data_IF_735137029457
#
_entry.id   IF_735137029457
#
_cell.length_a   1.000
_cell.length_b   1.000
_cell.length_c   1.000
_cell.angle_alpha   90.00
_cell.angle_beta   90.00
_cell.angle_gamma   90.00
#
_symmetry.space_group_name_H-M   'P 1'
#
loop_
_entity.id
_entity.type
_entity.pdbx_description
1 polymer ?
#
# COMPACT_ATOMS: atom_id res chain seq x y z
N UNK A 1 -6.73 -26.43 -10.13
CA UNK A 1 -5.42 -25.12 -9.06
C UNK A 1 -6.18 -24.13 -9.27
N UNK A 2 -6.05 -23.38 -8.19
CA UNK A 2 -6.57 -22.00 -8.14
C UNK A 2 -5.44 -21.05 -9.07
N UNK A 3 -5.71 -20.65 -9.70
CA UNK A 3 -4.75 -19.36 -10.43
C UNK A 3 -4.12 -18.99 -9.39
N UNK A 4 -2.88 -18.48 -9.45
CA UNK A 4 -2.07 -17.56 -8.30
C UNK A 4 -2.40 -15.93 -8.81
N UNK A 5 -2.90 -15.34 -7.70
CA UNK A 5 -2.91 -13.99 -7.87
C UNK A 5 -1.99 -13.28 -8.29
N UNK A 6 -1.66 -12.06 -9.29
CA UNK A 6 -0.26 -11.54 -9.71
C UNK A 6 -0.57 -9.94 -9.14
N UNK A 7 0.52 -9.44 -9.17
CA UNK A 7 0.59 -8.33 -8.26
C UNK A 7 1.50 -7.18 -9.33
N UNK A 8 1.48 -6.08 -9.29
CA UNK A 8 2.35 -5.17 -9.23
C UNK A 8 2.85 -4.09 -8.33
N UNK A 9 3.61 -3.84 -8.18
CA UNK A 9 3.92 -2.54 -7.50
C UNK A 9 4.62 -1.33 -7.78
N UNK A 10 4.08 0.17 -7.45
CA UNK A 10 4.14 1.69 -7.71
C UNK A 10 5.02 1.82 -6.58
N UNK A 11 6.07 2.27 -6.69
CA UNK A 11 7.35 2.71 -5.83
C UNK A 11 8.43 1.36 -5.38
N UNK A 12 9.76 1.69 -5.47
CA UNK A 12 11.09 1.40 -5.77
C UNK A 12 11.43 1.67 -4.43
N UNK A 13 11.51 2.25 -3.56
CA UNK A 13 11.36 2.41 -2.19
C UNK A 13 11.56 1.67 -1.20
N UNK A 14 11.55 2.01 0.04
CA UNK A 14 11.36 0.77 1.54
C UNK A 14 10.00 0.54 1.63
N UNK A 15 9.20 1.49 1.49
CA UNK A 15 7.56 0.23 1.23
C UNK A 15 7.35 -0.02 -0.16
N UNK A 16 7.45 0.26 -1.31
CA UNK A 16 7.49 -0.82 -2.19
C UNK A 16 7.87 -1.90 -1.97
N UNK A 17 9.41 -2.02 -1.56
CA UNK A 17 10.05 -3.52 -1.23
C UNK A 17 9.50 -4.24 -0.14
N UNK A 18 8.98 -3.85 0.82
CA UNK A 18 8.27 -4.33 1.39
C UNK A 18 7.06 -4.87 1.33
N UNK A 19 6.24 -4.35 0.72
CA UNK A 19 4.94 -4.77 -0.25
C UNK A 19 5.24 -5.52 -1.22
N UNK A 20 6.44 -5.98 -2.20
CA UNK A 20 6.14 -6.75 -2.50
C UNK A 20 7.06 -7.99 -2.08
N UNK A 21 7.66 -7.90 -0.68
CA UNK A 21 8.14 -9.09 -0.15
C UNK A 21 6.59 -9.40 0.51
N UNK A 22 5.73 -8.57 1.55
CA UNK A 22 4.90 -8.98 1.89
C UNK A 22 3.35 -9.81 1.27
N UNK A 23 3.65 -9.42 -0.43
CA UNK A 23 2.73 -10.64 -1.14
C UNK A 23 3.30 -11.45 -1.51
N UNK A 24 4.28 -11.70 -1.57
CA UNK A 24 4.71 -12.63 -1.86
C UNK A 24 4.72 -13.87 -0.78
N UNK A 25 4.79 -13.40 0.75
CA UNK A 25 4.29 -14.21 1.75
C UNK A 25 2.89 -14.51 1.80
N UNK A 26 2.47 -13.81 1.16
CA UNK A 26 0.76 -14.05 1.43
C UNK A 26 0.51 -15.01 -0.11
N UNK A 27 1.23 -15.51 -0.64
CA UNK A 27 1.58 -16.45 -1.93
C UNK A 27 1.14 -15.63 -3.22
N UNK A 28 1.09 -14.15 -3.52
CA UNK A 28 0.79 -13.52 -4.79
C UNK A 28 2.31 -13.33 -5.41
N UNK A 29 2.28 -13.66 -6.99
CA UNK A 29 3.12 -13.51 -7.79
C UNK A 29 3.56 -11.63 -7.81
N UNK A 30 4.89 -11.55 -7.72
CA UNK A 30 4.72 -10.11 -8.03
C UNK A 30 5.10 -10.26 -9.38
N UNK A 31 4.73 -9.50 -10.39
CA UNK A 31 5.27 -9.66 -11.80
C UNK A 31 5.79 -8.09 -12.50
N UNK A 32 5.88 -7.31 -11.60
CA UNK A 32 6.02 -5.77 -12.09
C UNK A 32 6.73 -4.78 -10.72
N UNK A 33 7.33 -4.04 -11.32
CA UNK A 33 7.60 -2.86 -10.16
C UNK A 33 7.81 -1.76 -11.45
N UNK A 34 6.95 -0.78 -10.80
CA UNK A 34 6.91 0.74 -11.65
C UNK A 34 7.56 1.63 -10.68
N UNK A 35 8.60 2.77 -10.79
CA UNK A 35 8.67 3.91 -10.26
C UNK A 35 9.51 5.23 -11.30
N UNK A 36 9.69 6.61 -10.58
CA UNK A 36 10.28 7.29 -11.49
C UNK A 36 11.47 7.63 -12.58
N UNK A 37 12.28 6.30 -11.77
CA UNK A 37 13.59 6.57 -11.99
C UNK A 37 14.15 5.45 -12.73
N UNK A 38 14.07 5.38 -13.80
CA UNK A 38 14.60 4.18 -14.39
C UNK A 38 15.74 2.98 -13.89
N UNK A 39 16.88 3.46 -13.78
CA UNK A 39 17.72 2.82 -13.30
C UNK A 39 17.91 2.93 -12.00
N UNK A 40 16.62 3.10 -11.16
CA UNK A 40 16.68 2.68 -9.37
C UNK A 40 15.57 1.30 -9.71
N UNK A 41 14.45 1.63 -10.49
CA UNK A 41 13.97 0.73 -10.38
C UNK A 41 13.72 -0.52 -11.18
N UNK A 42 14.97 -0.66 -12.26
CA UNK A 42 15.61 -1.98 -12.44
C UNK A 42 16.79 -2.49 -11.74
N UNK A 43 17.03 -1.61 -11.03
CA UNK A 43 18.44 -2.45 -9.61
C UNK A 43 17.66 -2.77 -8.70
N UNK A 44 16.64 -2.60 -8.62
CA UNK A 44 15.26 -2.88 -7.34
C UNK A 44 14.95 -4.18 -8.52
N UNK A 45 14.09 -4.19 -8.88
CA UNK A 45 13.61 -5.57 -9.85
C UNK A 45 14.33 -6.74 -9.80
N UNK A 46 15.71 -6.17 -10.88
CA UNK A 46 16.28 -7.42 -11.02
C UNK A 46 17.16 -7.68 -9.00
N UNK A 47 17.86 -7.54 -8.18
CA UNK A 47 17.50 -7.50 -7.00
C UNK A 47 16.50 -8.52 -6.03
N UNK A 48 14.95 -7.81 -6.23
CA UNK A 48 14.23 -8.49 -5.89
C UNK A 48 13.46 -9.84 -6.59
N UNK A 49 14.27 -9.85 -8.06
CA UNK A 49 13.90 -10.83 -9.24
C UNK A 49 12.61 -10.76 -9.57
N UNK A 50 12.81 -9.32 -9.82
CA UNK A 50 10.83 -9.18 -10.51
C UNK A 50 10.96 -8.83 -12.06
N UNK A 51 10.16 -9.69 -12.45
CA UNK A 51 10.48 -9.77 -14.09
C UNK A 51 10.31 -8.48 -15.10
N UNK A 52 9.61 -7.40 -14.44
CA UNK A 52 9.59 -6.40 -15.27
C UNK A 52 9.47 -5.10 -14.37
N UNK A 53 10.13 -4.19 -14.78
CA UNK A 53 10.58 -2.84 -14.36
C UNK A 53 10.36 -1.78 -15.45
N UNK A 54 9.50 -1.15 -15.17
CA UNK A 54 9.28 0.19 -15.64
C UNK A 54 8.54 1.70 -14.59
N UNK A 55 8.66 2.65 -16.09
CA UNK A 55 8.60 4.49 -15.29
C UNK A 55 7.17 4.94 -15.25
N UNK A 56 6.37 3.79 -16.55
CA UNK A 56 5.00 4.35 -16.66
C UNK A 56 3.86 3.43 -16.39
N UNK A 57 2.98 3.96 -15.46
CA UNK A 57 2.09 3.44 -15.08
C UNK A 57 1.16 2.88 -15.48
N UNK A 58 0.62 3.72 -16.58
CA UNK A 58 -0.99 3.49 -17.20
C UNK A 58 -0.46 2.27 -18.20
N UNK A 59 1.19 2.24 -18.75
CA UNK A 59 1.47 1.05 -19.81
C UNK A 59 1.37 -0.05 -18.65
N UNK A 60 2.17 -0.24 -17.89
CA UNK A 60 2.46 -1.70 -17.15
C UNK A 60 1.38 -2.24 -16.51
N UNK A 61 -0.11 -1.45 -16.32
CA UNK A 61 -1.45 -1.55 -15.80
C UNK A 61 -2.05 -2.90 -17.28
N UNK A 62 -1.91 -1.85 -18.25
CA UNK A 62 -2.20 -2.11 -19.57
C UNK A 62 -1.94 -3.50 -19.85
N UNK A 63 -0.21 -3.64 -19.71
CA UNK A 63 0.73 -4.89 -20.42
C UNK A 63 0.65 -5.83 -19.69
N UNK A 64 0.49 -5.94 -18.43
CA UNK A 64 0.77 -7.12 -16.88
C UNK A 64 -1.04 -7.41 -16.79
N UNK A 65 -1.72 -6.61 -17.12
CA UNK A 65 -2.71 -6.98 -16.58
C UNK A 65 -3.11 -7.76 -14.65
N UNK A 66 -2.51 -6.77 -13.94
CA UNK A 66 -2.47 -7.50 -12.62
C UNK A 66 -3.82 -7.56 -11.88
N UNK A 67 -3.61 -8.54 -11.02
CA UNK A 67 -5.19 -8.77 -10.21
C UNK A 67 -5.04 -7.89 -9.19
N UNK A 68 -3.40 -7.48 -8.52
CA UNK A 68 -3.70 -7.01 -7.73
C UNK A 68 -2.41 -5.71 -7.89
N UNK A 69 -2.70 -4.24 -7.16
CA UNK A 69 -1.57 -3.19 -7.32
C UNK A 69 -1.05 -2.97 -5.64
N UNK A 70 -0.41 -2.54 -5.78
CA UNK A 70 0.12 -2.02 -4.08
C UNK A 70 1.35 -0.62 -4.62
N UNK A 71 1.03 0.36 -3.60
CA UNK A 71 1.25 1.67 -3.81
C UNK A 71 2.23 1.84 -2.68
N UNK A 72 3.46 1.74 -2.96
CA UNK A 72 4.58 2.04 -2.08
C UNK A 72 5.06 3.96 -2.27
N UNK A 73 4.62 4.47 -2.71
CA UNK A 73 5.07 5.73 -3.65
C UNK A 73 4.55 6.79 -2.46
N UNK A 74 5.39 8.16 -2.71
CA UNK A 74 4.38 9.16 -1.63
C UNK A 74 3.45 9.51 -1.78
N UNK A 75 2.36 10.42 -0.36
CA UNK A 75 0.82 10.17 -1.04
C UNK A 75 0.56 10.84 -1.85
N UNK A 76 1.25 12.07 -1.92
CA UNK A 76 0.91 12.86 -3.18
C UNK A 76 0.78 12.50 -4.78
N UNK A 77 1.42 11.22 -4.58
CA UNK A 77 1.32 10.23 -5.91
C UNK A 77 0.57 9.54 -6.25
N UNK A 78 -0.21 9.20 -5.23
CA UNK A 78 -1.42 8.27 -4.69
C UNK A 78 -2.67 8.28 -5.67
N UNK A 79 -3.15 9.57 -5.27
CA UNK A 79 -4.52 9.85 -6.34
C UNK A 79 -4.41 9.56 -7.60
N UNK A 80 -4.03 9.91 -8.30
CA UNK A 80 -3.92 9.71 -10.22
C UNK A 80 -3.45 7.95 -10.34
N UNK A 81 -2.52 7.58 -9.84
CA UNK A 81 -1.92 6.13 -9.79
C UNK A 81 -3.46 4.90 -9.18
N UNK A 82 -4.24 5.57 -8.14
CA UNK A 82 -5.26 4.82 -7.84
C UNK A 82 -6.32 5.05 -8.53
N UNK A 83 -6.74 5.85 -9.10
CA UNK A 83 -7.92 6.24 -10.26
C UNK A 83 -7.07 4.84 -11.18
N UNK A 84 -6.20 5.14 -11.70
CA UNK A 84 -5.78 4.41 -12.57
C UNK A 84 -6.02 2.71 -13.18
N UNK A 85 -6.06 2.30 -10.91
CA UNK A 85 -5.67 0.86 -11.16
C UNK A 85 -7.04 0.68 -11.11
N UNK A 86 -8.20 1.92 -10.34
CA UNK A 86 -9.48 1.40 -10.53
C UNK A 86 -10.65 1.10 -12.06
N UNK A 87 -9.84 2.00 -12.81
CA UNK A 87 -10.17 2.07 -13.96
C UNK A 87 -9.70 0.18 -14.31
N UNK A 88 -8.43 -0.07 -14.48
CA UNK A 88 -8.30 -1.32 -14.58
C UNK A 88 -8.26 -2.32 -14.26
N UNK A 89 -9.52 -2.46 -12.89
CA UNK A 89 -10.16 -3.16 -12.51
C UNK A 89 -9.35 -4.02 -11.29
N UNK A 90 -8.07 -3.25 -11.04
CA UNK A 90 -7.57 -4.19 -10.34
C UNK A 90 -7.82 -4.03 -8.94
N UNK A 91 -7.17 -4.75 -7.72
CA UNK A 91 -7.25 -4.81 -6.54
C UNK A 91 -6.21 -3.94 -5.97
N UNK A 92 -6.32 -3.53 -4.94
CA UNK A 92 -5.87 -2.25 -4.45
C UNK A 92 -5.15 -2.49 -2.54
N UNK A 93 -3.92 -2.64 -2.56
CA UNK A 93 -3.28 -2.13 -1.40
C UNK A 93 -2.15 -1.22 -1.48
N UNK A 94 -2.61 -0.32 -0.77
CA UNK A 94 -1.80 1.46 -1.00
C UNK A 94 -1.30 1.58 0.69
N UNK A 95 -0.21 2.30 1.02
CA UNK A 95 0.83 2.56 1.43
C UNK A 95 -0.35 3.91 2.51
N UNK A 96 0.33 4.26 3.28
CA UNK A 96 -0.19 5.82 4.36
C UNK A 96 0.52 6.88 3.60
N UNK A 97 -0.21 8.38 3.55
CA UNK A 97 -1.43 8.34 3.31
C UNK A 97 -2.23 7.73 2.01
N UNK A 98 -3.42 8.00 2.56
CA UNK A 98 -4.20 7.39 0.82
C UNK A 98 -4.07 8.53 0.09
N UNK A 99 -4.57 9.57 0.10
CA UNK A 99 -3.99 10.67 -0.50
C UNK A 99 -3.76 11.99 0.40
N UNK A 100 -3.56 12.87 -0.60
CA UNK A 100 -3.35 14.15 -0.37
C UNK A 100 -4.26 14.92 0.44
N UNK A 101 -5.59 14.59 0.14
CA UNK A 101 -6.75 15.49 0.43
C UNK A 101 -8.11 14.75 0.36
N UNK A 102 -8.99 14.84 1.47
CA UNK A 102 -10.06 14.11 2.04
C UNK A 102 -11.09 14.08 0.77
N UNK A 103 -11.30 14.83 0.03
CA UNK A 103 -11.84 14.62 -0.86
C UNK A 103 -11.36 13.51 -1.81
N UNK A 104 -9.98 13.81 -2.03
CA UNK A 104 -9.27 12.86 -3.16
C UNK A 104 -9.73 11.19 -3.20
N UNK A 105 -9.36 10.79 -1.21
CA UNK A 105 -9.55 10.09 -0.59
C UNK A 105 -11.34 9.86 -0.69
N UNK A 106 -12.11 10.65 -0.88
CA UNK A 106 -13.54 10.23 -0.57
C UNK A 106 -13.82 9.46 -2.22
N UNK A 107 -13.51 10.24 -2.92
CA UNK A 107 -13.26 10.09 -4.44
C UNK A 107 -13.15 8.77 -4.82
N UNK A 108 -11.69 8.25 -4.81
CA UNK A 108 -11.44 7.08 -4.00
C UNK A 108 -12.14 5.99 -3.78
N UNK A 109 -12.31 5.67 -2.91
CA UNK A 109 -13.60 5.15 -2.04
C UNK A 109 -14.19 4.96 -2.95
N UNK A 110 -15.01 6.21 -3.05
CA UNK A 110 -16.56 5.76 -4.02
C UNK A 110 -16.37 5.20 -5.00
N UNK A 111 -15.42 5.60 -6.26
CA UNK A 111 -15.10 4.93 -7.10
C UNK A 111 -14.63 3.28 -7.26
N UNK A 112 -13.77 3.27 -6.12
CA UNK A 112 -13.45 1.68 -5.71
C UNK A 112 -15.01 0.98 -5.45
N UNK A 113 -15.69 1.54 -4.59
CA UNK A 113 -17.00 0.47 -4.56
C UNK A 113 -17.39 0.46 -5.66
N UNK A 114 -17.81 1.41 -6.67
CA UNK A 114 -18.62 1.15 -7.79
C UNK A 114 -18.25 0.05 -8.84
N UNK A 115 -16.87 0.20 -9.01
CA UNK A 115 -16.07 -0.62 -9.07
C UNK A 115 -16.04 -2.36 -8.79
N UNK A 116 -16.30 -2.45 -7.61
CA UNK A 116 -17.00 -4.04 -6.92
C UNK A 116 -15.14 -4.16 -6.72
N UNK A 117 -14.51 -3.84 -6.83
CA UNK A 117 -12.74 -4.17 -5.97
C UNK A 117 -12.63 -4.09 -4.60
N UNK A 118 -11.45 -5.09 -4.48
CA UNK A 118 -11.17 -5.14 -3.05
C UNK A 118 -10.12 -4.32 -2.71
N UNK A 119 -10.10 -3.32 -2.03
CA UNK A 119 -9.12 -2.23 -1.17
C UNK A 119 -8.68 -2.94 -0.07
N UNK A 120 -7.29 -2.67 0.41
CA UNK A 120 -7.08 -2.73 1.41
C UNK A 120 -5.90 -1.21 1.50
N UNK A 121 -5.72 -0.82 3.09
CA UNK A 121 -5.17 0.56 3.67
C UNK A 121 -3.79 0.14 4.48
N UNK A 122 -3.27 0.85 3.90
CA UNK A 122 -1.51 0.49 5.32
C UNK A 122 -1.73 1.02 6.51
N UNK A 123 -2.72 0.65 7.44
CA UNK A 123 -2.60 1.29 8.57
C UNK A 123 -2.00 0.18 9.76
N UNK A 124 -0.86 -0.24 9.69
CA UNK A 124 0.02 -1.45 10.17
C UNK A 124 -0.24 -1.24 11.79
N UNK A 125 -0.17 -0.07 12.59
CA UNK A 125 -0.89 -0.07 13.78
C UNK A 125 -1.91 -0.71 13.84
N UNK A 126 -2.71 -0.72 13.66
CA UNK A 126 -3.98 -1.31 14.21
C UNK A 126 -4.36 -2.90 14.05
N UNK A 127 -3.03 -3.69 13.13
CA UNK A 127 -2.80 -4.79 13.67
C UNK A 127 -1.50 -5.40 14.40
N UNK A 128 -1.34 -4.57 15.08
CA UNK A 128 -0.12 -4.92 16.52
C UNK A 128 -1.03 -5.61 17.78
N UNK A 129 -0.41 -6.44 18.46
CA UNK A 129 -0.86 -7.17 19.22
C UNK A 129 -1.72 -6.87 20.45
N UNK A 130 -0.71 -5.58 20.85
CA UNK A 130 -1.61 -4.82 21.69
C UNK A 130 -2.76 -3.90 21.22
N UNK A 131 -2.62 -3.32 20.08
CA UNK A 131 -3.86 -2.62 19.57
C UNK A 131 -5.37 -3.70 19.68
N UNK A 132 -5.50 -5.19 19.01
CA UNK A 132 -5.90 -5.90 18.71
C UNK A 132 -6.59 -6.29 19.95
N UNK A 133 -5.35 -6.28 20.78
CA UNK A 133 -6.51 -6.84 22.30
C UNK A 133 -6.66 -5.63 23.13
N UNK A 134 -6.53 -4.53 22.98
CA UNK A 134 -7.58 -3.16 23.44
C UNK A 134 -8.78 -3.19 22.72
N UNK A 135 -8.62 -3.23 21.75
CA UNK A 135 -10.00 -3.52 20.41
C UNK A 135 -10.88 -4.42 20.99
N UNK A 136 -10.59 -5.29 21.27
CA UNK A 136 -11.28 -6.53 21.83
C UNK A 136 -11.59 -6.26 23.26
N UNK A 137 -11.07 -5.83 24.19
CA UNK A 137 -11.50 -5.45 25.91
C UNK A 137 -12.63 -4.64 25.62
N UNK A 138 -12.35 -3.51 24.46
CA UNK A 138 -13.30 -2.15 24.50
C UNK A 138 -14.51 -2.94 23.61
N UNK A 139 -14.26 -3.55 23.01
CA UNK A 139 -15.89 -4.62 22.26
C UNK A 139 -16.42 -5.06 23.07
N UNK A 140 -15.80 -5.98 24.34
CA UNK A 140 -16.11 -7.25 25.36
C UNK A 140 -16.80 -6.06 26.40
N UNK A 141 -16.62 -4.40 26.32
CA UNK A 141 -17.18 -3.36 27.63
C UNK A 141 -16.24 -3.84 28.90
N UNK A 142 -15.35 -4.65 28.83
CA UNK A 142 -14.45 -4.53 29.65
C UNK A 142 -14.04 -3.16 30.32
N UNK A 143 -14.08 -2.36 29.86
CA UNK A 143 -14.05 -0.59 30.58
C UNK A 143 -15.29 0.24 30.03
N UNK A 144 -16.74 -0.62 29.91
CA UNK A 144 -17.72 0.12 30.19
C UNK A 144 -17.66 0.88 28.77
N UNK A 145 -18.01 1.78 28.74
CA UNK A 145 -18.23 3.20 27.51
C UNK A 145 -17.19 3.95 27.69
N UNK A 146 -16.42 4.14 26.66
CA UNK A 146 -15.10 4.92 26.93
C UNK A 146 -15.56 6.35 26.73
N UNK A 147 -15.15 7.30 27.32
CA UNK A 147 -15.60 8.53 27.41
C UNK A 147 -14.15 9.75 26.71
N UNK A 148 -12.90 9.10 27.35
CA UNK A 148 -11.55 9.60 26.21
C UNK A 148 -10.91 8.59 26.29
N UNK A 149 -10.01 9.42 25.30
CA UNK A 149 -8.99 8.16 24.82
C UNK A 149 -7.02 9.19 24.92
N UNK A 150 -7.03 8.88 25.73
CA UNK A 150 -5.31 9.67 25.83
C UNK A 150 -4.56 8.49 24.90
N UNK A 151 -3.43 8.93 23.90
CA UNK A 151 -2.13 8.12 23.22
C UNK A 151 -1.17 8.90 23.11
N UNK A 152 -0.07 8.28 23.91
CA UNK A 152 1.31 8.95 23.96
C UNK A 152 2.05 8.06 23.49
N UNK A 153 3.04 8.60 22.64
CA UNK A 153 3.82 7.58 21.57
C UNK A 153 4.97 8.30 21.83
N UNK A 154 6.08 7.14 22.41
CA UNK A 154 7.98 7.80 22.61
C UNK A 154 8.67 7.51 21.68
N UNK A 155 9.32 7.97 20.37
CA UNK A 155 9.95 7.62 19.72
C UNK A 155 11.57 7.60 19.81
N UNK A 156 12.19 6.55 19.39
CA UNK A 156 13.38 7.36 19.31
C UNK A 156 14.22 7.03 17.55
N UNK A 157 13.72 8.24 17.38
CA UNK A 157 14.30 8.43 15.56
C UNK A 157 15.69 7.87 15.79
N UNK A 158 16.16 7.03 14.75
CA UNK A 158 17.46 6.56 14.72
C UNK A 158 18.19 7.78 13.76
N UNK A 159 18.80 8.28 14.41
CA UNK A 159 19.86 10.22 13.38
C UNK A 159 20.70 8.92 11.67
N UNK A 160 20.36 8.35 11.95
CA UNK A 160 20.60 7.04 10.93
C UNK A 160 19.69 7.34 9.27
N UNK A 161 18.49 7.39 9.61
CA UNK A 161 17.24 7.40 9.14
C UNK A 161 17.35 8.56 8.59
N UNK A 162 17.77 8.65 6.86
CA UNK A 162 18.09 9.97 6.62
C UNK A 162 16.21 10.43 6.16
N UNK A 163 16.48 12.48 6.65
CA UNK A 163 15.71 12.67 6.98
C UNK A 163 15.17 12.59 5.29
N UNK A 164 14.07 12.06 4.67
CA UNK A 164 13.31 11.79 3.33
C UNK A 164 12.04 12.65 3.32
N UNK A 165 11.14 12.38 2.82
CA UNK A 165 9.51 12.30 2.39
C UNK A 165 8.70 12.36 3.59
N UNK A 166 9.43 12.19 4.88
CA UNK A 166 8.64 12.12 5.93
C UNK A 166 8.51 13.86 6.98
N UNK A 167 8.58 14.76 6.16
CA UNK A 167 8.89 15.82 6.51
C UNK A 167 8.19 17.23 5.44
#
# INVERSE_FOLDING_TARGET
>A
MAQKLTAIVHGSGYAGKGHAEALRDAGVEVIGMVSRTPEVVKAVALEMKIPFAGTDWEAALSDLNPDIVALGTPGGAHYHALLAAIEAGCHIYCDKPLTSYANESKDVYEKSQAAGIKTAFASSFCYQPHALLAQELVEQGAIGEPQEVEFISHYNLNPLIPFGWSH
#
